data_IF_086979626689
#
_entry.id   IF_086979626689
#
_cell.length_a   1.000
_cell.length_b   1.000
_cell.length_c   1.000
_cell.angle_alpha   90.00
_cell.angle_beta   90.00
_cell.angle_gamma   90.00
#
_symmetry.space_group_name_H-M   'P 1'
#
loop_
_entity.id
_entity.type
_entity.pdbx_description
1 polymer ?
#
# COMPACT_ATOMS: atom_id res chain seq x y z
N UNK A 1 26.05 14.02 22.68
CA UNK A 1 25.52 14.60 21.78
C UNK A 1 24.52 13.75 20.93
N UNK A 2 23.65 12.73 20.77
CA UNK A 2 23.08 12.01 19.98
C UNK A 2 23.09 11.98 18.55
N UNK A 3 24.01 11.94 17.56
CA UNK A 3 24.01 11.74 16.72
C UNK A 3 22.64 11.36 16.18
N UNK A 4 21.51 11.69 15.96
CA UNK A 4 20.51 11.38 15.17
C UNK A 4 20.46 11.14 13.51
N UNK A 5 20.09 9.56 13.87
CA UNK A 5 20.15 8.93 12.18
C UNK A 5 19.20 9.47 11.11
N UNK A 6 19.23 10.50 10.85
CA UNK A 6 18.51 10.85 9.88
C UNK A 6 18.02 9.80 8.64
N UNK A 7 16.96 9.26 9.36
CA UNK A 7 16.37 8.42 7.80
C UNK A 7 16.68 9.04 6.81
N UNK A 8 17.38 8.95 5.48
CA UNK A 8 17.43 9.69 4.68
C UNK A 8 15.60 9.59 4.44
N UNK A 9 15.35 10.48 4.06
CA UNK A 9 14.01 11.14 4.14
C UNK A 9 13.96 11.36 2.20
N UNK A 10 13.09 10.69 1.73
CA UNK A 10 13.21 10.12 0.23
C UNK A 10 14.34 10.58 -0.57
N UNK A 11 15.62 10.89 -0.78
CA UNK A 11 16.86 11.57 -1.79
C UNK A 11 15.99 11.22 -3.00
N UNK A 12 15.01 12.18 -3.84
CA UNK A 12 14.85 11.80 -4.55
C UNK A 12 14.16 13.09 -4.75
N UNK A 13 15.19 14.16 -4.98
CA UNK A 13 14.75 15.53 -5.67
C UNK A 13 13.97 15.32 -6.80
N UNK A 14 12.67 15.66 -7.02
CA UNK A 14 11.80 15.35 -8.01
C UNK A 14 11.93 16.75 -8.56
N UNK A 15 12.12 16.82 -9.29
CA UNK A 15 11.62 18.08 -10.55
C UNK A 15 10.41 18.93 -10.24
N UNK A 16 10.26 19.33 -9.34
CA UNK A 16 9.31 20.71 -9.21
C UNK A 16 7.45 20.19 -8.67
N UNK A 17 7.14 18.82 -8.42
CA UNK A 17 5.75 18.61 -8.76
C UNK A 17 5.33 17.29 -7.64
N UNK A 18 4.24 17.93 -7.17
CA UNK A 18 3.72 16.72 -6.03
C UNK A 18 3.34 15.73 -6.83
N UNK A 19 3.47 14.18 -6.65
CA UNK A 19 2.79 12.88 -7.22
C UNK A 19 1.67 12.16 -6.47
N UNK A 20 0.52 11.88 -6.99
CA UNK A 20 -0.38 11.17 -6.23
C UNK A 20 0.61 9.46 -6.68
N UNK A 21 0.83 9.26 -5.52
CA UNK A 21 0.78 7.58 -5.72
C UNK A 21 0.16 6.19 -4.60
N UNK A 22 -1.25 6.74 -4.18
CA UNK A 22 -2.94 6.12 -4.11
C UNK A 22 -3.61 6.68 -4.45
N UNK A 23 -4.27 6.57 -5.41
CA UNK A 23 -6.16 6.49 -5.53
C UNK A 23 -6.90 5.29 -5.32
N UNK A 24 -7.57 5.71 -4.57
CA UNK A 24 -8.52 4.96 -4.24
C UNK A 24 -8.70 3.56 -3.84
N UNK A 25 -7.40 3.59 -2.41
CA UNK A 25 -6.97 2.37 -2.13
C UNK A 25 -6.49 1.61 -2.73
N UNK A 26 -5.50 2.27 -4.04
CA UNK A 26 -5.23 1.42 -4.96
C UNK A 26 -3.63 2.14 -5.13
N UNK A 27 -2.41 1.42 -5.51
CA UNK A 27 -1.36 1.97 -6.07
C UNK A 27 -1.38 2.52 -7.52
N UNK A 28 -0.54 3.95 -7.84
CA UNK A 28 -0.22 4.24 -9.15
C UNK A 28 0.91 3.73 -9.38
N UNK A 29 0.75 2.60 -10.14
CA UNK A 29 1.68 1.76 -10.08
C UNK A 29 3.06 2.34 -11.18
N UNK A 30 2.88 3.17 -12.32
CA UNK A 30 3.61 4.33 -13.22
C UNK A 30 4.08 5.42 -12.26
N UNK A 31 3.32 5.82 -11.52
CA UNK A 31 4.05 7.09 -10.35
C UNK A 31 5.33 6.05 -9.62
N UNK A 32 5.04 5.29 -9.12
CA UNK A 32 5.75 4.59 -8.55
C UNK A 32 6.97 3.48 -8.67
N UNK A 33 6.65 3.74 -10.24
CA UNK A 33 7.93 2.85 -11.00
C UNK A 33 8.52 4.50 -11.51
N UNK A 34 8.42 5.58 -11.93
CA UNK A 34 9.10 6.57 -12.38
C UNK A 34 9.53 7.16 -11.54
N UNK A 35 9.13 7.25 -9.79
CA UNK A 35 9.94 7.66 -8.32
C UNK A 35 11.09 6.90 -8.39
N UNK A 36 11.06 5.76 -8.46
CA UNK A 36 12.10 4.38 -8.07
C UNK A 36 11.78 4.00 -6.47
N UNK A 37 10.67 4.24 -6.02
CA UNK A 37 10.31 4.27 -4.91
C UNK A 37 10.19 2.72 -4.73
N UNK A 38 10.64 1.70 -3.34
CA UNK A 38 10.50 1.00 -3.07
C UNK A 38 8.92 0.72 -2.13
N UNK A 39 8.44 0.07 -2.31
CA UNK A 39 7.02 -0.73 -1.93
C UNK A 39 7.13 -0.62 -0.04
N UNK A 40 8.75 -0.95 0.27
CA UNK A 40 8.57 -1.16 1.72
C UNK A 40 9.09 0.35 2.58
N UNK A 41 9.80 1.38 1.51
CA UNK A 41 9.82 2.78 2.27
C UNK A 41 8.55 3.70 2.22
N UNK A 42 7.36 3.12 1.26
CA UNK A 42 6.45 3.80 1.05
C UNK A 42 5.44 3.27 2.25
N UNK A 43 5.41 1.69 2.19
CA UNK A 43 4.64 1.27 3.33
C UNK A 43 5.11 1.84 4.86
N UNK A 44 6.65 1.92 4.87
CA UNK A 44 7.12 2.18 6.15
C UNK A 44 6.24 3.58 6.77
N UNK A 45 6.43 4.60 5.61
CA UNK A 45 5.56 6.06 5.69
C UNK A 45 4.16 5.71 6.58
N UNK A 46 3.45 5.07 5.29
CA UNK A 46 2.21 4.80 6.09
C UNK A 46 2.03 4.24 7.11
N UNK A 47 2.58 3.25 7.51
CA UNK A 47 2.93 2.84 8.72
C UNK A 47 2.98 3.86 10.03
N UNK A 48 4.00 4.59 9.88
CA UNK A 48 4.05 5.77 10.53
C UNK A 48 3.03 6.86 10.78
N UNK A 49 2.50 7.20 9.68
CA UNK A 49 1.20 7.93 9.74
C UNK A 49 -0.08 7.13 10.79
N UNK A 50 -0.13 5.92 10.73
CA UNK A 50 -1.04 5.12 11.04
C UNK A 50 -1.86 4.91 10.70
N UNK A 51 -1.65 4.07 9.31
CA UNK A 51 -2.39 3.50 8.42
C UNK A 51 -1.81 1.86 8.54
N UNK A 52 -3.09 0.99 8.31
CA UNK A 52 -2.48 -0.19 8.43
C UNK A 52 -2.84 -1.46 6.98
N UNK A 53 -3.41 -0.56 6.58
CA UNK A 53 -3.58 -1.06 4.83
C UNK A 53 -4.49 -0.20 4.07
N UNK A 54 -4.34 -0.24 2.65
CA UNK A 54 -4.42 0.86 1.94
C UNK A 54 -6.00 0.50 1.23
N UNK A 55 -6.45 0.05 2.07
CA UNK A 55 -8.21 0.79 1.72
C UNK A 55 -8.85 1.71 2.72
N UNK A 56 -7.99 2.04 3.50
CA UNK A 56 -8.21 3.32 4.40
C UNK A 56 -8.11 4.45 3.83
N UNK A 57 -7.08 4.25 2.68
CA UNK A 57 -6.48 5.47 2.03
C UNK A 57 -7.44 6.05 0.41
N UNK A 58 -8.44 7.24 0.67
CA UNK A 58 -8.54 7.48 -0.33
C UNK A 58 -7.77 7.98 -1.39
N UNK A 59 -6.95 9.00 -1.27
CA UNK A 59 -5.36 9.72 -1.83
C UNK A 59 -4.40 9.71 -1.65
N UNK A 60 -2.96 9.45 -1.66
CA UNK A 60 -2.26 9.84 -0.70
C UNK A 60 -1.23 10.07 -2.01
N UNK A 61 -0.59 11.54 -1.95
CA UNK A 61 0.26 12.70 -2.62
C UNK A 61 1.73 12.43 -1.86
N UNK A 62 2.92 12.13 -2.41
CA UNK A 62 4.39 12.22 -1.99
C UNK A 62 4.43 13.59 -2.63
N UNK A 63 5.07 14.94 -1.33
CA UNK A 63 5.07 16.29 -1.66
C UNK A 63 6.51 16.21 -2.58
N UNK A 64 6.96 17.27 -2.50
CA UNK A 64 8.08 17.50 -3.28
C UNK A 64 9.67 17.81 -2.43
N UNK A 65 9.21 17.63 -1.29
CA UNK A 65 9.55 17.51 0.21
C UNK A 65 10.29 16.37 0.65
N UNK A 66 9.44 15.29 -0.14
CA UNK A 66 9.14 13.61 0.01
C UNK A 66 8.38 13.57 1.43
N UNK A 67 7.72 14.44 2.02
CA UNK A 67 6.80 13.55 2.66
C UNK A 67 5.53 13.45 2.14
N UNK A 68 4.40 12.74 2.84
CA UNK A 68 2.90 11.78 2.00
C UNK A 68 1.88 13.02 2.77
N UNK A 69 1.26 13.24 2.39
CA UNK A 69 -0.10 14.31 2.46
C UNK A 69 -1.29 12.60 2.15
N UNK A 70 -1.70 12.47 3.20
CA UNK A 70 -2.75 11.65 3.16
C UNK A 70 -4.40 12.03 3.34
N UNK A 71 -5.16 11.43 2.67
CA UNK A 71 -6.92 11.71 2.81
C UNK A 71 -7.47 10.28 2.87
N UNK A 72 -8.16 10.32 4.22
CA UNK A 72 -8.90 8.92 4.40
C UNK A 72 -10.41 8.43 4.00
N UNK A 73 -10.60 7.25 3.40
CA UNK A 73 -11.94 7.09 4.27
C UNK A 73 -12.35 7.29 5.14
N UNK A 74 -13.91 7.94 5.43
CA UNK A 74 -14.65 7.80 6.91
C UNK A 74 -14.71 6.43 7.06
N UNK A 75 -14.79 5.90 8.24
CA UNK A 75 -14.62 4.68 8.92
C UNK A 75 -15.82 3.57 8.15
N UNK A 76 -17.31 4.38 7.47
CA UNK A 76 -18.20 3.57 7.09
C UNK A 76 -17.65 3.07 5.50
N UNK A 77 -16.89 4.16 4.62
CA UNK A 77 -16.58 4.06 3.60
C UNK A 77 -15.16 3.30 3.82
N UNK A 78 -14.27 2.58 4.44
CA UNK A 78 -13.16 2.18 4.28
C UNK A 78 -13.65 0.57 3.74
N UNK A 79 -12.28 0.22 2.68
CA UNK A 79 -12.50 -0.74 1.49
C UNK A 79 -11.88 -2.08 2.47
N UNK A 80 -11.97 -3.43 1.57
CA UNK A 80 -10.85 -4.31 1.63
C UNK A 80 -9.82 -3.60 0.82
N UNK A 81 -8.64 -3.77 1.58
CA UNK A 81 -7.21 -3.23 0.74
C UNK A 81 -6.23 -3.92 1.60
N UNK A 82 -4.91 -4.13 0.31
CA UNK A 82 -3.38 -4.49 1.26
C UNK A 82 -3.25 -3.61 2.47
N UNK A 83 -2.99 -4.86 3.49
CA UNK A 83 -2.17 -4.56 5.04
C UNK A 83 -0.75 -4.12 4.00
N UNK A 84 -0.31 -2.87 5.35
CA UNK A 84 1.14 -1.71 4.87
C UNK A 84 2.04 -2.97 5.88
N UNK A 85 2.04 -3.78 6.63
CA UNK A 85 2.77 -4.85 7.42
C UNK A 85 4.07 -5.29 6.74
N UNK A 86 5.22 -5.25 7.30
CA UNK A 86 6.44 -5.65 6.37
C UNK A 86 6.16 -6.79 5.63
N UNK A 87 6.85 -7.72 5.22
CA UNK A 87 6.09 -8.91 4.30
C UNK A 87 6.59 -10.31 5.03
N UNK A 88 7.35 -9.82 6.04
CA UNK A 88 7.58 -11.04 7.28
C UNK A 88 6.51 -11.06 8.10
N UNK A 89 5.88 -9.98 8.35
CA UNK A 89 4.02 -10.41 9.41
C UNK A 89 2.91 -9.93 8.21
N UNK A 90 3.19 -10.34 7.01
CA UNK A 90 2.10 -10.31 5.93
C UNK A 90 2.56 -11.33 5.16
N UNK A 91 2.18 -12.98 5.03
CA UNK A 91 2.27 -13.59 4.64
C UNK A 91 1.78 -13.27 2.85
N UNK A 92 2.24 -14.27 1.94
CA UNK A 92 2.05 -13.86 0.69
C UNK A 92 1.68 -15.30 0.17
N UNK A 93 0.57 -15.42 -0.73
CA UNK A 93 -0.27 -16.92 -1.50
C UNK A 93 -0.38 -16.67 -2.72
N UNK A 94 0.82 -17.81 -3.59
CA UNK A 94 0.26 -18.01 -4.87
C UNK A 94 -1.02 -18.63 -5.12
N UNK A 95 -1.36 -20.06 -4.17
CA UNK A 95 -2.40 -21.05 -4.12
C UNK A 95 -2.46 -20.11 -2.61
N UNK A 96 -3.75 -19.80 -2.69
CA UNK A 96 -4.89 -19.22 -1.30
C UNK A 96 -5.10 -20.29 -0.37
N UNK A 97 -5.48 -20.51 0.76
CA UNK A 97 -5.46 -21.17 2.14
C UNK A 97 -7.19 -20.65 1.87
N UNK A 98 -8.25 -20.44 1.40
CA UNK A 98 -9.38 -20.19 2.18
C UNK A 98 -10.38 -19.16 1.51
N UNK A 99 -11.30 -19.26 1.16
CA UNK A 99 -12.69 -18.60 0.23
C UNK A 99 -12.70 -17.34 0.88
N UNK A 100 -12.02 -16.11 0.67
CA UNK A 100 -12.51 -15.11 0.91
C UNK A 100 -11.70 -13.73 0.52
N UNK A 101 -11.21 -12.91 0.49
CA UNK A 101 -11.15 -11.35 0.09
C UNK A 101 -9.71 -11.27 0.03
N UNK A 102 -8.86 -11.17 -1.06
CA UNK A 102 -7.31 -10.88 -0.80
C UNK A 102 -7.05 -9.72 -1.64
N UNK A 103 -5.83 -9.30 -1.09
CA UNK A 103 -4.97 -8.26 -2.33
C UNK A 103 -4.08 -8.51 -2.64
N UNK A 104 -3.91 -8.07 -3.97
CA UNK A 104 -2.34 -8.26 -4.82
C UNK A 104 -1.36 -7.30 -4.16
N UNK A 105 -0.05 -7.84 -3.52
CA UNK A 105 0.52 -7.77 -3.10
C UNK A 105 1.64 -6.86 -3.48
N UNK A 106 1.00 -6.67 -5.31
CA UNK A 106 2.08 -5.76 -6.15
C UNK A 106 1.20 -4.34 -6.10
N UNK A 107 -0.36 -4.48 -6.45
CA UNK A 107 -1.13 -2.82 -6.71
C UNK A 107 -2.51 -2.98 -5.53
N UNK A 108 -2.53 -3.53 -4.52
CA UNK A 108 -3.52 -2.87 -3.39
C UNK A 108 -4.95 -3.38 -4.35
N UNK A 109 -4.92 -4.48 -5.52
CA UNK A 109 -6.55 -4.52 -6.20
C UNK A 109 -7.25 -5.86 -5.30
N UNK A 110 -8.21 -5.64 -4.97
CA UNK A 110 -8.99 -6.57 -4.30
C UNK A 110 -10.21 -7.37 -4.73
N UNK A 111 -10.07 -9.02 -4.78
CA UNK A 111 -10.55 -9.88 -5.36
C UNK A 111 -11.01 -11.02 -4.01
N UNK A 112 -12.59 -11.57 -4.33
CA UNK A 112 -12.70 -12.51 -4.00
C UNK A 112 -12.04 -13.98 -4.82
N UNK A 113 -10.94 -15.24 -3.68
CA UNK A 113 -10.64 -16.39 -4.17
C UNK A 113 -11.00 -16.96 -3.58
N UNK A 114 -11.56 -18.12 -3.47
CA UNK A 114 -11.74 -19.76 -3.88
C UNK A 114 -10.78 -20.49 -2.98
N UNK A 115 -10.44 -21.13 -1.86
CA UNK A 115 -9.82 -21.98 -1.70
C UNK A 115 -9.04 -22.93 -2.90
N UNK A 116 -7.80 -23.18 -1.86
CA UNK A 116 -6.46 -23.64 -3.10
C UNK A 116 -6.92 -23.37 -4.69
N UNK A 117 -7.26 -21.86 -4.97
CA UNK A 117 -7.28 -21.66 -5.99
C UNK A 117 -6.01 -20.85 -6.24
N UNK A 118 -5.34 -20.47 -7.07
CA UNK A 118 -4.44 -19.27 -8.10
C UNK A 118 -5.09 -18.41 -8.83
N UNK A 119 -5.00 -17.37 -8.96
CA UNK A 119 -5.29 -16.42 -10.08
C UNK A 119 -4.15 -15.16 -9.91
N UNK A 120 -4.50 -14.47 -11.24
CA UNK A 120 -3.64 -13.62 -11.47
C UNK A 120 -3.93 -12.60 -10.90
N UNK A 121 -4.10 -11.09 -10.86
CA UNK A 121 -4.26 -9.73 -10.79
C UNK A 121 -4.94 -9.34 -12.15
N UNK A 122 -6.18 -8.90 -11.81
CA UNK A 122 -6.88 -8.27 -12.89
C UNK A 122 -6.59 -7.11 -13.30
N UNK A 123 -5.51 -6.23 -12.52
CA UNK A 123 -5.19 -4.69 -12.53
C UNK A 123 -3.32 -5.10 -13.34
N UNK A 124 -2.70 -6.28 -12.90
CA UNK A 124 -1.02 -5.78 -12.71
C UNK A 124 -0.97 -7.27 -13.25
N UNK A 125 -1.78 -8.15 -13.21
CA UNK A 125 -0.95 -9.88 -13.69
C UNK A 125 0.03 -10.67 -12.55
N UNK A 126 0.04 -9.44 -11.24
CA UNK A 126 0.96 -10.27 -10.62
C UNK A 126 0.30 -11.83 -9.76
N UNK A 127 0.51 -12.63 -9.46
CA UNK A 127 0.33 -13.77 -8.68
C UNK A 127 0.19 -13.80 -7.45
N UNK A 128 0.87 -12.61 -6.84
CA UNK A 128 1.02 -13.28 -5.30
C UNK A 128 0.14 -12.48 -4.58
N UNK A 129 -0.73 -12.77 -3.51
CA UNK A 129 -1.62 -12.48 -2.43
C UNK A 129 -1.66 -12.38 -1.62
N UNK A 130 -2.53 -11.53 -0.57
CA UNK A 130 -2.00 -11.78 1.09
C UNK A 130 -3.94 -11.34 1.29
N UNK A 131 -3.89 -11.64 2.57
CA UNK A 131 -5.44 -11.53 3.13
C UNK A 131 -5.66 -9.97 3.01
N UNK A 132 -7.12 -9.54 2.67
CA UNK A 132 -7.51 -8.32 2.52
C UNK A 132 -7.83 -7.56 4.16
N UNK A 133 -7.54 -6.83 4.40
CA UNK A 133 -8.44 -6.08 5.83
C UNK A 133 -9.21 -5.04 5.01
N UNK A 134 -10.46 -5.03 5.73
CA UNK A 134 -11.23 -3.80 5.60
C UNK A 134 -11.84 -3.19 7.27
N UNK A 135 -10.48 -2.95 8.20
CA UNK A 135 -10.53 -2.53 9.44
C UNK A 135 -10.91 -0.94 9.35
N UNK A 136 -11.50 0.03 10.15
CA UNK A 136 -11.70 0.97 10.11
C UNK A 136 -10.44 1.49 10.91
N UNK A 137 -9.39 2.59 10.61
CA UNK A 137 -8.44 3.73 11.70
C UNK A 137 -9.30 3.66 12.52
N UNK A 138 -8.70 3.23 13.92
CA UNK A 138 -8.41 3.46 15.10
C UNK A 138 -7.71 4.88 15.68
N UNK A 139 -8.50 5.85 16.07
CA UNK A 139 -8.04 6.94 15.99
C UNK A 139 -8.00 7.30 17.97
#
# INVERSE_FOLDING_TARGET
VLAMSRCRRFSIWMEGEPVTIIREGLYDLDSLRRLKISSDEFFMELRQQGVEHLGQVRLAILETDGEVSLYFYPAEAVKFGLSVLPQEYRPAYVRVPSSTVYACTRCGNTQVIDAEKQAACPRCENTQWTLASSEPRLR
#
